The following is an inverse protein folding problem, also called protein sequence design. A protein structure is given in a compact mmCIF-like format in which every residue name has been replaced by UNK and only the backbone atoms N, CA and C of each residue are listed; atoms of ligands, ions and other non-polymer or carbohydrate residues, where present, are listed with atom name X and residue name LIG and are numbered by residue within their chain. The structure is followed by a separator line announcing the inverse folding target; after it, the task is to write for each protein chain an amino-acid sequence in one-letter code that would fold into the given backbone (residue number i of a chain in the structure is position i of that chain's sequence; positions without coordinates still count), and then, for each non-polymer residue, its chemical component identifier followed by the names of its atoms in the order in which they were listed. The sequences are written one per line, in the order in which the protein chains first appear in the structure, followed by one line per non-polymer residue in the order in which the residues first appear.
data_IF_056788837574
#
_entry.id   IF_056788837574
#
_cell.length_a   1.000
_cell.length_b   1.000
_cell.length_c   1.000
_cell.angle_alpha   90.00
_cell.angle_beta   90.00
_cell.angle_gamma   90.00
#
_symmetry.space_group_name_H-M   'P 1'
#
loop_
_entity.id
_entity.type
_entity.pdbx_description
1 polymer ?
#
# COMPACT_ATOMS: atom_id res chain seq x y z
N UNK A 1 -14.51 2.53 18.46
CA UNK A 1 -14.07 2.46 16.86
C UNK A 1 -14.09 0.79 17.32
N UNK A 2 -14.77 -0.11 16.10
CA UNK A 2 -13.72 -1.21 15.86
C UNK A 2 -12.36 -0.74 14.50
N UNK A 3 -11.58 -0.70 15.21
CA UNK A 3 -10.56 -0.65 13.89
C UNK A 3 -10.54 -1.51 12.95
N UNK A 4 -10.57 -2.78 13.05
CA UNK A 4 -10.86 -3.96 12.04
C UNK A 4 -11.89 -3.82 11.03
N UNK A 5 -12.47 -3.81 11.52
CA UNK A 5 -14.15 -3.36 10.85
C UNK A 5 -14.01 -2.22 10.11
N UNK A 6 -13.99 -1.06 10.65
CA UNK A 6 -13.45 -0.09 9.74
C UNK A 6 -12.24 0.13 8.40
N UNK A 7 -11.46 -0.94 8.95
CA UNK A 7 -9.91 -0.69 8.06
C UNK A 7 -10.34 -1.62 6.71
N UNK A 8 -11.28 -2.92 7.32
CA UNK A 8 -11.77 -3.84 6.47
C UNK A 8 -12.86 -2.95 4.95
N UNK A 9 -13.62 -2.19 5.88
CA UNK A 9 -14.70 -1.48 4.92
C UNK A 9 -14.01 -0.66 4.22
N UNK A 10 -12.62 0.18 4.87
CA UNK A 10 -11.77 2.12 4.03
C UNK A 10 -11.51 0.17 2.85
N UNK A 11 -11.02 -0.50 2.88
CA UNK A 11 -10.29 -1.30 1.88
C UNK A 11 -11.24 -1.51 0.53
N UNK A 12 -12.36 -2.32 0.83
CA UNK A 12 -13.54 -2.50 0.12
C UNK A 12 -13.88 -1.79 -1.00
N UNK A 13 -13.81 -0.53 -0.10
CA UNK A 13 -14.02 0.97 -0.97
C UNK A 13 -12.96 1.55 -1.90
N UNK A 14 -11.65 0.97 -1.37
CA UNK A 14 -10.56 1.70 -1.79
C UNK A 14 -10.48 0.39 -3.37
N UNK A 15 -10.60 -0.48 -3.11
CA UNK A 15 -10.75 -1.62 -4.50
C UNK A 15 -11.65 -1.37 -5.12
N UNK A 16 -12.58 -1.29 -4.68
CA UNK A 16 -13.99 -0.88 -5.86
C UNK A 16 -13.83 0.40 -6.62
N UNK A 17 -12.64 1.46 -6.28
CA UNK A 17 -12.69 2.68 -6.75
C UNK A 17 -11.06 2.41 -7.71
N UNK A 18 -11.19 2.73 -9.03
CA UNK A 18 -9.92 2.53 -10.12
C UNK A 18 -9.25 3.82 -9.87
N UNK A 19 -9.68 4.93 -9.60
CA UNK A 19 -8.85 5.76 -9.52
C UNK A 19 -8.20 6.34 -8.17
N UNK A 20 -7.93 5.23 -7.07
CA UNK A 20 -7.32 5.18 -5.92
C UNK A 20 -5.54 4.57 -6.42
N UNK A 21 -4.59 4.93 -6.30
CA UNK A 21 -3.35 4.79 -6.38
C UNK A 21 -2.74 3.88 -5.01
N UNK A 22 -1.39 3.63 -5.01
CA UNK A 22 -0.79 3.33 -4.11
C UNK A 22 -0.37 4.29 -3.38
N UNK A 23 -0.66 5.50 -3.75
CA UNK A 23 0.11 7.15 -2.76
C UNK A 23 -0.98 7.51 -2.10
N UNK A 24 -2.40 7.10 -2.20
CA UNK A 24 -3.52 7.09 -1.81
C UNK A 24 -3.94 6.17 -0.09
N UNK A 25 -3.34 5.26 -0.86
CA UNK A 25 -3.13 3.84 0.03
C UNK A 25 -1.90 4.42 1.33
N UNK A 26 -1.36 4.72 0.84
CA UNK A 26 0.04 5.23 2.14
C UNK A 26 -0.48 6.46 2.74
N UNK A 27 -0.68 7.37 1.77
CA UNK A 27 -1.67 8.62 2.69
C UNK A 27 -2.44 8.38 4.12
N UNK A 28 -3.54 7.43 2.88
CA UNK A 28 -4.92 7.20 4.32
C UNK A 28 -4.11 6.28 5.43
N UNK A 29 -2.89 5.27 5.35
CA UNK A 29 -2.74 4.53 6.41
C UNK A 29 -1.90 5.62 7.59
N UNK A 30 -1.43 6.24 6.74
CA UNK A 30 -0.61 7.66 7.89
C UNK A 30 -1.30 7.90 8.91
N UNK A 31 -2.01 8.18 7.92
CA UNK A 31 -3.32 9.17 8.57
C UNK A 31 -4.49 8.52 9.66
N UNK A 32 -4.70 7.58 9.15
CA UNK A 32 -5.28 6.12 10.02
C UNK A 32 -4.12 5.72 11.36
N UNK A 33 -3.10 6.18 10.99
CA UNK A 33 -2.21 5.64 12.26
C UNK A 33 -2.77 6.63 13.08
N UNK A 34 -2.27 8.02 12.77
CA UNK A 34 -2.27 8.95 13.61
C UNK A 34 -3.92 8.65 14.75
N UNK A 35 -4.83 9.09 13.53
CA UNK A 35 -6.08 8.75 14.50
C UNK A 35 -6.45 7.35 15.21
N UNK A 36 -5.56 6.71 14.90
CA UNK A 36 -5.91 5.37 15.77
C UNK A 36 -5.04 5.72 17.27
N UNK A 37 -3.92 6.14 16.87
CA UNK A 37 -2.86 6.67 17.93
C UNK A 37 -4.00 7.74 19.07
N UNK A 38 -4.29 8.68 18.47
CA UNK A 38 -4.97 9.34 19.02
C UNK A 38 -6.41 9.06 19.69
N UNK A 39 -6.91 7.64 19.80
CA UNK A 39 -8.21 7.02 19.85
C UNK A 39 -9.32 7.78 19.00
N UNK A 40 -8.73 7.06 18.04
CA UNK A 40 -9.88 7.78 16.95
C UNK A 40 -10.84 9.02 17.36
N UNK A 41 -10.27 10.27 18.05
CA UNK A 41 -10.62 11.53 18.13
C UNK A 41 -10.48 12.43 16.45
N UNK A 42 -11.99 13.20 15.97
CA UNK A 42 -11.63 13.88 15.29
C UNK A 42 -12.02 15.58 15.84
N UNK A 43 -10.78 16.55 15.10
CA UNK A 43 -9.74 16.21 14.26
C UNK A 43 -8.82 15.75 14.75
N UNK A 44 -7.64 15.36 13.82
CA UNK A 44 -6.65 15.13 14.44
C UNK A 44 -5.73 16.38 13.13
N UNK A 45 -4.61 16.71 13.87
CA UNK A 45 -3.44 17.32 13.61
C UNK A 45 -2.68 17.49 12.94
N UNK A 46 -2.23 17.88 11.74
CA UNK A 46 -1.42 17.31 10.51
C UNK A 46 -0.02 18.10 10.70
N UNK A 47 1.56 18.05 10.23
CA UNK A 47 2.61 18.54 10.25
C UNK A 47 2.69 17.94 8.76
N UNK A 48 3.10 18.82 7.75
CA UNK A 48 3.01 18.40 6.32
C UNK A 48 4.42 17.74 6.50
N UNK A 49 5.38 17.89 6.95
CA UNK A 49 6.40 16.98 7.12
C UNK A 49 6.62 15.56 7.48
N UNK A 50 5.91 15.65 8.53
CA UNK A 50 6.02 14.26 9.57
C UNK A 50 5.07 13.57 8.25
N UNK A 51 3.64 14.05 8.11
CA UNK A 51 2.83 12.71 6.64
C UNK A 51 3.83 12.31 5.74
N UNK A 52 4.13 13.96 5.23
CA UNK A 52 5.04 13.25 3.87
C UNK A 52 5.67 12.04 3.84
N UNK A 53 7.09 12.16 5.42
CA UNK A 53 7.69 10.96 5.59
C UNK A 53 7.04 9.63 6.06
N UNK A 54 6.07 9.98 6.95
CA UNK A 54 5.00 8.96 6.95
C UNK A 54 4.38 7.92 5.60
N UNK A 55 4.09 8.97 4.92
CA UNK A 55 3.08 8.14 3.69
C UNK A 55 4.18 8.04 2.53
N UNK A 56 5.69 8.27 2.82
CA UNK A 56 6.80 7.78 1.32
C UNK A 56 6.45 9.03 0.31
N UNK A 57 5.76 10.13 0.41
CA UNK A 57 5.90 10.85 -0.26
C UNK A 57 6.80 12.25 -0.31
N UNK A 58 7.67 12.43 -1.19
CA UNK A 58 8.42 13.22 -0.94
C UNK A 58 8.22 14.29 -1.86
N UNK A 59 7.02 14.38 -2.54
CA UNK A 59 6.68 15.83 -3.47
C UNK A 59 5.51 16.54 -2.76
N UNK A 60 5.75 17.82 -2.41
CA UNK A 60 4.58 18.32 -1.56
C UNK A 60 3.45 18.97 -2.52
N UNK A 61 3.63 18.63 -3.62
CA UNK A 61 2.29 18.92 -5.00
C UNK A 61 1.94 17.64 -4.67
N UNK A 62 2.62 16.66 -4.97
CA UNK A 62 1.81 15.26 -4.72
C UNK A 62 1.66 14.71 -4.07
N UNK A 63 2.10 15.20 -2.50
CA UNK A 63 1.00 15.08 -1.22
C UNK A 63 -0.24 15.72 -1.15
N UNK A 64 -0.26 17.29 -1.86
CA UNK A 64 -1.75 17.97 -1.56
C UNK A 64 -2.39 17.82 -2.81
N UNK A 65 -2.44 17.38 -3.71
CA UNK A 65 -2.84 16.66 -4.41
C UNK A 65 -3.71 15.05 -3.98
N UNK A 66 -2.90 14.30 -3.41
CA UNK A 66 -3.44 12.82 -2.81
C UNK A 66 -4.21 13.36 -1.95
N UNK A 67 -4.01 14.11 -1.34
CA UNK A 67 -4.97 14.64 0.21
C UNK A 67 -6.28 15.24 -0.25
N UNK A 68 -6.43 16.07 -1.74
CA UNK A 68 -7.52 16.16 -2.13
C UNK A 68 -8.53 15.40 -2.92
N UNK A 69 -7.35 14.67 -3.49
CA UNK A 69 -8.12 12.97 -4.11
C UNK A 69 -8.94 12.93 -2.75
N UNK A 70 -7.89 12.23 -1.80
CA UNK A 70 -9.25 11.74 -0.89
C UNK A 70 -9.83 12.41 -0.16
N UNK A 71 -9.86 13.72 -0.11
CA UNK A 71 -11.28 14.08 0.69
C UNK A 71 -12.68 13.90 -0.66
N UNK A 72 -12.07 14.22 -1.72
CA UNK A 72 -12.93 14.15 -3.32
C UNK A 72 -13.79 12.99 -3.19
N UNK A 73 -12.82 11.53 -2.56
CA UNK A 73 -13.44 10.24 -2.11
C UNK A 73 -14.45 9.89 -1.49
N UNK A 74 -14.24 11.44 -0.17
CA UNK A 74 -14.95 10.40 1.03
C UNK A 74 -14.74 10.36 1.83
N UNK A 75 -13.42 9.40 1.72
CA UNK A 75 -12.08 9.23 2.94
C UNK A 75 -11.60 10.08 3.78
N UNK A 76 -11.59 11.28 3.78
CA UNK A 76 -11.41 12.34 4.93
C UNK A 76 -11.94 13.99 4.34
N UNK A 77 -11.89 14.38 5.41
CA UNK A 77 -12.41 16.22 5.24
C UNK A 77 -10.63 16.88 5.69
N UNK A 78 -10.19 17.97 4.61
CA UNK A 78 -9.46 18.21 4.81
C UNK A 78 -9.63 19.85 4.84
N UNK A 79 -9.00 20.10 6.80
CA UNK A 79 -9.06 21.99 6.65
C UNK A 79 -7.65 22.29 6.82
N UNK A 80 -6.96 22.95 5.56
CA UNK A 80 -5.49 23.41 5.45
C UNK A 80 -5.86 24.61 6.50
N UNK A 81 -4.20 24.59 6.78
CA UNK A 81 -3.37 25.69 8.00
C UNK A 81 -1.96 25.85 7.20
N UNK A 82 -1.96 27.25 7.21
CA UNK A 82 -1.07 28.01 6.80
C UNK A 82 -0.15 28.57 7.75
N UNK A 83 -0.51 28.40 9.06
CA UNK A 83 0.31 28.39 10.32
C UNK A 83 1.39 26.85 10.34
N UNK A 84 2.57 27.22 10.56
CA UNK A 84 3.16 25.20 10.61
C UNK A 84 3.28 24.98 12.19
N UNK A 85 2.93 26.05 13.46
CA UNK A 85 2.96 25.53 14.61
C UNK A 85 1.37 24.99 14.80
N UNK A 86 0.33 24.88 14.29
CA UNK A 86 -0.78 24.76 14.26
C UNK A 86 -1.26 23.56 13.48
N UNK A 87 -0.46 23.66 12.50
CA UNK A 87 -0.82 22.46 11.31
C UNK A 87 -1.86 22.22 11.08
N UNK A 88 -2.39 21.47 9.89
CA UNK A 88 -3.24 21.28 9.13
C UNK A 88 -4.37 20.34 9.84
N UNK A 89 -5.96 20.56 9.67
CA UNK A 89 -6.61 19.96 10.54
C UNK A 89 -7.82 18.64 9.83
N UNK A 90 -7.09 17.48 9.58
CA UNK A 90 -7.97 16.12 9.11
C UNK A 90 -9.25 15.52 10.04
N UNK A 91 -10.01 15.24 9.27
CA UNK A 91 -11.34 14.28 9.64
C UNK A 91 -11.16 13.50 9.12
N UNK A 92 -11.36 12.24 10.02
CA UNK A 92 -10.96 10.59 9.13
C UNK A 92 -13.14 10.05 8.94
N UNK A 93 -13.65 10.06 7.92
CA UNK A 93 -14.72 9.72 8.05
C UNK A 93 -15.09 8.09 8.62
N UNK A 94 -16.42 8.41 9.13
CA UNK A 94 -15.76 6.87 10.09
C UNK A 94 -17.42 5.91 9.31
N UNK A 95 -16.88 5.10 8.86
CA UNK A 95 -17.60 4.13 7.88
C UNK A 95 -18.43 2.84 8.61
N UNK A 96 -18.63 2.92 10.25
CA UNK A 96 -18.66 2.13 10.47
C UNK A 96 -20.74 2.75 10.90
N UNK A 97 -21.46 2.04 10.40
CA UNK A 97 -23.12 2.58 11.31
C UNK A 97 -23.71 1.28 11.79
N UNK A 98 -22.88 0.70 13.22
CA UNK A 98 -23.68 -0.64 13.25
C UNK A 98 -23.63 -0.54 14.66
N UNK A 99 -24.84 -0.06 15.50
CA UNK A 99 -24.90 -0.34 17.52
C UNK A 99 -24.15 -1.66 17.59
N UNK A 100 -22.98 -1.12 18.41
CA UNK A 100 -22.14 -2.69 19.23
C UNK A 100 -23.23 -3.40 20.48
N UNK A 101 -23.63 -4.94 20.31
CA UNK A 101 -23.78 -5.12 21.29
C UNK A 101 -22.21 -5.67 21.73
N UNK A 102 -22.04 -5.67 22.75
CA UNK A 102 -20.21 -5.87 23.76
C UNK A 102 -19.98 -7.38 22.63
N UNK A 103 -18.83 -7.88 22.59
CA UNK A 103 -18.68 -8.80 21.77
C UNK A 103 -18.53 -10.11 22.68
N UNK A 104 -19.28 -10.74 22.23
CA UNK A 104 -18.85 -12.40 22.78
C UNK A 104 -17.81 -13.12 21.93
N UNK A 105 -16.42 -12.98 22.56
CA UNK A 105 -15.45 -13.15 21.90
C UNK A 105 -15.35 -14.77 22.14
N UNK A 106 -15.50 -15.85 20.89
CA UNK A 106 -15.05 -16.33 20.19
C UNK A 106 -14.76 -16.38 19.17
N UNK A 107 -13.72 -15.57 18.73
CA UNK A 107 -13.35 -15.16 17.38
C UNK A 107 -11.23 -16.18 17.17
N UNK A 108 -12.16 -17.12 16.19
CA UNK A 108 -10.69 -17.79 15.76
C UNK A 108 -9.36 -17.16 15.38
N UNK A 109 -8.40 -17.27 15.91
CA UNK A 109 -7.60 -16.25 14.80
C UNK A 109 -7.04 -16.73 13.63
N UNK A 110 -7.04 -15.19 12.70
CA UNK A 110 -6.91 -15.44 11.19
C UNK A 110 -5.69 -15.66 11.02
N UNK A 111 -4.53 -16.17 11.45
CA UNK A 111 -3.94 -16.88 11.21
C UNK A 111 -3.66 -18.43 10.57
N UNK A 112 -4.82 -18.71 11.36
CA UNK A 112 -5.05 -19.78 10.47
C UNK A 112 -5.67 -20.48 9.28
N UNK A 113 -6.18 -19.07 8.64
CA UNK A 113 -6.40 -18.72 7.15
C UNK A 113 -5.56 -19.08 6.25
N UNK A 114 -4.44 -18.00 6.83
CA UNK A 114 -3.40 -17.51 6.04
C UNK A 114 -2.82 -18.90 5.05
N UNK A 115 -2.37 -19.99 6.07
CA UNK A 115 -1.55 -21.06 5.63
C UNK A 115 -2.44 -22.25 4.59
N UNK A 116 -3.44 -21.72 4.65
CA UNK A 116 -4.29 -22.34 3.05
C UNK A 116 -4.19 -21.57 1.97
N UNK A 117 -4.10 -20.25 1.96
CA UNK A 117 -3.54 -19.39 0.88
C UNK A 117 -2.17 -19.59 0.66
N UNK A 118 -1.44 -19.59 1.55
CA UNK A 118 0.23 -20.11 0.54
C UNK A 118 0.05 -21.41 -0.14
N UNK A 119 -0.15 -22.66 0.78
CA UNK A 119 -0.43 -23.33 0.57
C UNK A 119 -1.04 -24.14 -0.90
N UNK A 120 -1.76 -23.43 -1.31
CA UNK A 120 -2.48 -23.16 -2.42
C UNK A 120 -1.77 -22.49 -3.34
N UNK A 121 -0.99 -21.68 -3.42
CA UNK A 121 -0.11 -20.95 -4.21
C UNK A 121 1.09 -21.73 -4.34
N UNK A 122 1.74 -22.11 -3.63
CA UNK A 122 2.76 -23.72 -3.83
C UNK A 122 2.89 -24.40 -4.53
N UNK A 123 1.61 -25.22 -4.50
CA UNK A 123 1.14 -26.34 -5.27
C UNK A 123 0.82 -25.47 -6.95
N UNK A 124 0.47 -24.36 -6.87
CA UNK A 124 -0.02 -23.97 -8.29
C UNK A 124 1.40 -23.40 -9.35
N UNK A 125 1.98 -23.12 -8.45
CA UNK A 125 3.77 -22.73 -9.09
C UNK A 125 4.38 -24.19 -9.64
N UNK A 126 4.17 -24.98 -8.46
CA UNK A 126 4.96 -26.55 -8.90
C UNK A 126 4.07 -27.48 -10.08
N UNK A 127 2.91 -27.15 -10.50
CA UNK A 127 2.36 -27.55 -11.50
C UNK A 127 2.34 -26.61 -12.65
N UNK A 128 2.91 -25.61 -12.51
CA UNK A 128 2.98 -24.56 -13.92
C UNK A 128 4.41 -25.11 -14.37
N UNK A 129 5.57 -25.49 -13.19
CA UNK A 129 6.74 -25.60 -13.75
C UNK A 129 7.29 -27.01 -14.70
N UNK A 130 6.47 -28.20 -13.89
CA UNK A 130 6.65 -28.99 -14.90
C UNK A 130 5.92 -29.13 -16.47
N UNK A 131 4.99 -28.11 -16.48
CA UNK A 131 4.92 -27.87 -18.12
C UNK A 131 5.42 -27.28 -18.77
N UNK A 132 6.68 -26.50 -18.01
CA UNK A 132 7.90 -25.68 -18.63
C UNK A 132 9.11 -26.56 -18.79
N UNK A 133 9.03 -27.59 -18.26
CA UNK A 133 10.58 -28.01 -18.27
C UNK A 133 10.22 -29.54 -19.35
N UNK A 134 8.91 -30.13 -19.74
CA UNK A 134 8.96 -30.52 -21.11
C UNK A 134 9.37 -30.09 -22.79
N UNK A 135 8.94 -28.34 -22.45
CA UNK A 135 9.37 -27.77 -23.49
C UNK A 135 10.85 -26.88 -23.33
N UNK A 136 11.91 -27.40 -22.27
CA UNK A 136 13.16 -26.58 -22.52
C UNK A 136 14.02 -27.58 -22.64
N UNK A 137 14.05 -28.79 -23.73
CA UNK A 137 15.22 -29.43 -24.01
C UNK A 137 15.43 -28.90 -25.36
N UNK A 138 15.86 -27.87 -25.60
CA UNK A 138 16.40 -27.57 -26.76
C UNK A 138 17.30 -26.11 -26.46
N UNK A 139 18.05 -26.10 -25.26
CA UNK A 139 18.52 -24.89 -25.59
C UNK A 139 20.01 -25.02 -24.63
N UNK A 140 21.09 -25.31 -24.92
CA UNK A 140 22.36 -25.68 -24.55
C UNK A 140 22.89 -23.74 -24.17
N UNK A 141 22.62 -23.64 -22.90
CA UNK A 141 23.73 -22.20 -22.58
C UNK A 141 24.92 -22.57 -22.41
N UNK A 142 25.06 -22.01 -23.93
CA UNK A 142 26.95 -21.29 -23.95
C UNK A 142 27.83 -20.84 -22.63
N UNK A 143 28.21 -21.12 -21.83
CA UNK A 143 28.43 -20.11 -20.72
C UNK A 143 29.58 -19.04 -21.67
N UNK A 144 29.36 -17.76 -21.14
CA UNK A 144 29.90 -16.42 -21.64
C UNK A 144 31.26 -16.91 -21.86
N UNK A 145 31.80 -16.58 -23.33
CA UNK A 145 33.49 -16.44 -23.19
C UNK A 145 33.65 -14.84 -23.63
N UNK A 146 34.37 -14.72 -22.93
CA UNK A 146 34.97 -13.28 -23.14
C UNK A 146 35.43 -12.95 -24.41
N UNK A 147 35.10 -12.03 -25.75
CA UNK A 147 35.51 -11.49 -27.00
C UNK A 147 36.90 -11.58 -27.03
N UNK A 148 37.74 -11.81 -28.00
CA UNK A 148 39.45 -11.63 -28.34
C UNK A 148 39.56 -10.23 -28.51
N UNK A 149 40.98 -9.76 -27.68
CA UNK A 149 41.16 -8.48 -27.46
C UNK A 149 41.41 -7.73 -28.58
N UNK A 150 41.33 -8.41 -30.08
CA UNK A 150 41.19 -7.82 -31.42
C UNK A 150 39.94 -7.11 -31.41
N UNK A 151 38.84 -7.40 -31.00
CA UNK A 151 37.56 -6.59 -31.06
C UNK A 151 38.04 -5.40 -30.20
N UNK A 152 38.38 -5.53 -28.94
CA UNK A 152 38.11 -3.95 -28.08
C UNK A 152 39.09 -3.01 -28.54
N UNK A 153 40.25 -3.19 -29.58
CA UNK A 153 41.48 -1.60 -30.16
C UNK A 153 40.48 -1.35 -30.88
N UNK A 154 39.53 -1.60 -31.34
CA UNK A 154 38.81 -0.68 -32.76
C UNK A 154 37.93 0.69 -32.01
N UNK A 155 37.88 0.32 -30.64
CA UNK A 155 37.20 1.52 -30.29
C UNK A 155 37.80 2.27 -29.70
N UNK A 156 39.45 2.00 -29.31
CA UNK A 156 40.28 3.09 -29.21
C UNK A 156 41.17 3.88 -30.22
N UNK A 157 41.18 3.66 -31.40
CA UNK A 157 41.73 4.47 -32.42
C UNK A 157 40.91 5.97 -32.94
N UNK A 158 40.54 6.08 -32.44
CA UNK A 158 39.34 7.29 -32.42
C UNK A 158 40.16 8.55 -31.74
#
# INVERSE_FOLDING_TARGET
MNYIKHQQNVFAMMDENENIKPTHISLYISLFRIWNHNRFKNPITLFREEIMNMSKINSPTTYLKVLKELELYGFIRYHPSFDPNLGSKVYLTIFWKGTCPPPNQNLVPIYKHINNIYNNRKSNDLSQNELKEDNMKEKQKKAFQVPPIEHIQIYFEQ
#
